data_IF_994349280170
#
_entry.id   IF_994349280170
#
_cell.length_a   1.000
_cell.length_b   1.000
_cell.length_c   1.000
_cell.angle_alpha   90.00
_cell.angle_beta   90.00
_cell.angle_gamma   90.00
#
_symmetry.space_group_name_H-M   'P 1'
#
loop_
_entity.id
_entity.type
_entity.pdbx_description
1 polymer ?
#
# COMPACT_ATOMS: atom_id res chain seq x y z
N UNK A 1 5.46 7.74 5.08
CA UNK A 1 3.72 7.35 5.91
C UNK A 1 3.16 8.27 4.72
N UNK A 2 2.84 7.73 3.65
CA UNK A 2 1.70 8.90 3.06
C UNK A 2 0.21 8.97 3.98
N UNK A 3 -0.44 9.83 3.75
CA UNK A 3 -1.47 10.35 4.08
C UNK A 3 -2.41 10.82 2.97
N UNK A 4 -3.49 10.12 3.55
CA UNK A 4 -4.61 10.18 2.77
C UNK A 4 -6.59 10.68 3.58
N UNK A 5 -6.96 11.61 2.87
CA UNK A 5 -7.80 12.47 3.68
C UNK A 5 -8.92 11.02 3.92
N UNK A 6 -9.06 10.86 5.36
CA UNK A 6 -10.63 9.86 5.89
C UNK A 6 -11.64 10.22 5.58
N UNK A 7 -12.05 12.07 5.62
CA UNK A 7 -13.34 11.91 4.66
C UNK A 7 -13.50 11.64 3.01
N UNK A 8 -12.56 10.95 2.29
CA UNK A 8 -12.28 10.28 1.24
C UNK A 8 -13.26 8.80 1.13
N UNK A 9 -12.99 8.41 2.44
CA UNK A 9 -13.56 7.31 2.73
C UNK A 9 -15.28 6.87 2.47
N UNK A 10 -16.03 8.22 2.85
CA UNK A 10 -17.44 8.61 2.34
C UNK A 10 -17.67 8.36 0.61
N UNK A 11 -16.24 8.58 0.04
CA UNK A 11 -16.74 9.16 -1.70
C UNK A 11 -16.34 7.59 -1.97
N UNK A 12 -15.36 6.78 -1.30
CA UNK A 12 -14.70 5.60 -1.82
C UNK A 12 -15.07 4.57 -1.66
N UNK A 13 -15.52 4.83 -0.50
CA UNK A 13 -15.77 3.40 0.44
C UNK A 13 -14.10 2.99 1.40
N UNK A 14 -13.85 2.32 2.50
CA UNK A 14 -12.92 1.55 3.14
C UNK A 14 -12.23 1.06 2.16
N UNK A 15 -12.48 0.02 1.45
CA UNK A 15 -11.87 -0.80 0.37
C UNK A 15 -10.64 0.00 -0.37
N UNK A 16 -11.26 0.91 -1.07
CA UNK A 16 -10.50 1.30 -2.01
C UNK A 16 -10.01 2.41 -1.39
N UNK A 17 -10.23 3.56 -0.50
CA UNK A 17 -9.48 3.99 0.32
C UNK A 17 -7.99 3.56 0.88
N UNK A 18 -8.25 1.98 1.46
CA UNK A 18 -6.84 1.97 2.22
C UNK A 18 -5.90 0.91 0.93
N UNK A 19 -6.53 0.62 0.01
CA UNK A 19 -6.19 0.31 -1.33
C UNK A 19 -5.21 1.48 -2.05
N UNK A 20 -5.18 2.74 -1.88
CA UNK A 20 -5.14 3.72 -2.59
C UNK A 20 -3.81 4.03 -1.44
N UNK A 21 -4.00 4.30 0.03
CA UNK A 21 -3.34 4.30 0.65
C UNK A 21 -2.08 3.46 0.63
N UNK A 22 -2.10 1.95 0.78
CA UNK A 22 -0.95 1.22 0.02
C UNK A 22 -0.48 1.32 -0.71
N UNK A 23 -1.17 1.91 -2.19
CA UNK A 23 -0.37 2.43 -3.41
C UNK A 23 0.31 3.26 -2.94
N UNK A 24 0.32 4.40 -2.27
CA UNK A 24 1.12 5.73 -2.13
C UNK A 24 2.28 5.59 -1.47
N UNK A 25 1.96 4.59 -0.03
CA UNK A 25 3.16 4.44 0.64
C UNK A 25 4.55 3.56 -0.24
N UNK A 26 3.47 2.39 -1.52
CA UNK A 26 4.69 1.77 -2.28
C UNK A 26 5.56 2.50 -2.79
N UNK A 27 4.56 3.91 -3.36
CA UNK A 27 5.19 4.44 -4.49
C UNK A 27 5.96 5.56 -3.48
N UNK A 28 6.14 6.09 -2.60
CA UNK A 28 7.16 6.24 -1.39
C UNK A 28 8.20 6.16 -1.21
N UNK A 29 8.37 4.62 -0.62
CA UNK A 29 9.17 3.97 -0.64
C UNK A 29 10.12 2.98 -1.93
N UNK A 30 9.70 3.32 -3.03
CA UNK A 30 10.27 3.33 -4.45
C UNK A 30 11.19 4.42 -4.81
N UNK A 31 10.55 5.60 -4.34
CA UNK A 31 11.44 7.05 -3.85
C UNK A 31 12.65 6.93 -3.62
N UNK A 32 12.61 6.35 -2.25
CA UNK A 32 13.18 6.39 -1.23
C UNK A 32 14.57 4.94 -0.99
N UNK A 33 14.05 4.39 -1.25
CA UNK A 33 14.92 2.80 -1.18
C UNK A 33 14.89 2.04 -3.02
N UNK A 34 16.33 2.64 -3.41
CA UNK A 34 16.45 2.41 -4.95
C UNK A 34 16.63 0.66 -4.83
N UNK A 35 16.26 -0.15 -3.91
CA UNK A 35 16.57 -1.89 -3.43
C UNK A 35 15.83 -2.28 -2.81
N UNK A 36 14.31 -1.88 -2.45
CA UNK A 36 13.36 -2.38 -1.35
C UNK A 36 13.18 -3.75 -2.20
N UNK A 37 13.30 -5.02 -1.75
CA UNK A 37 12.53 -6.47 -1.98
C UNK A 37 11.15 -6.08 -2.09
N UNK A 38 10.36 -7.06 -3.21
CA UNK A 38 8.87 -6.90 -3.06
C UNK A 38 7.87 -7.77 -1.61
N UNK A 39 9.53 -8.85 -0.78
CA UNK A 39 8.68 -9.10 0.39
C UNK A 39 8.99 -8.42 1.49
N UNK A 40 9.89 -7.08 2.03
CA UNK A 40 9.73 -6.00 2.59
C UNK A 40 8.95 -5.48 2.21
N UNK A 41 8.82 -4.47 1.07
CA UNK A 41 7.64 -3.77 0.90
C UNK A 41 6.14 -4.31 1.27
N UNK A 42 5.83 -6.05 0.70
CA UNK A 42 4.65 -5.86 1.55
C UNK A 42 4.56 -6.30 3.08
N UNK A 43 5.28 -6.89 3.91
CA UNK A 43 5.48 -6.49 5.22
C UNK A 43 5.31 -4.90 5.65
N UNK A 44 5.92 -4.02 5.33
CA UNK A 44 5.26 -2.64 5.85
C UNK A 44 4.10 -2.54 5.65
N UNK A 45 3.72 -2.64 4.14
CA UNK A 45 2.20 -2.33 3.83
C UNK A 45 1.03 -3.34 4.42
N UNK A 46 0.97 -4.49 5.00
CA UNK A 46 0.38 -5.61 5.72
C UNK A 46 0.58 -4.55 7.35
N UNK A 47 1.88 -4.30 7.75
CA UNK A 47 2.01 -3.80 9.03
C UNK A 47 0.84 -2.27 9.19
N UNK A 48 1.06 -1.52 8.53
CA UNK A 48 0.21 -0.47 7.93
C UNK A 48 -1.51 -0.59 7.97
N UNK A 49 -1.83 -2.16 7.43
CA UNK A 49 -2.71 -2.02 7.12
C UNK A 49 -3.60 -3.19 8.39
N UNK A 50 -2.79 -3.60 8.97
CA UNK A 50 -2.78 -4.44 10.72
C UNK A 50 -3.29 -3.09 11.86
N UNK A 51 -2.36 -1.56 11.39
CA UNK A 51 -2.89 -0.84 12.02
C UNK A 51 -4.46 -0.20 12.30
N UNK A 52 -5.00 -0.85 11.22
CA UNK A 52 -6.09 -0.24 10.13
C UNK A 52 -6.98 -1.55 10.75
N UNK A 53 -6.81 -2.25 11.31
CA UNK A 53 -7.82 -3.71 11.36
C UNK A 53 -8.49 -3.74 9.89
N UNK A 54 -7.39 -3.80 9.22
CA UNK A 54 -7.35 -3.88 7.69
C UNK A 54 -7.32 -5.70 7.09
N UNK A 55 -7.50 -6.48 6.21
CA UNK A 55 -6.83 -7.57 5.96
C UNK A 55 -5.72 -7.51 5.06
N UNK A 56 -4.40 -7.89 5.19
CA UNK A 56 -3.37 -8.07 4.85
C UNK A 56 -3.65 -8.49 3.17
N UNK A 57 -2.72 -8.09 2.28
CA UNK A 57 -2.91 -7.83 1.30
C UNK A 57 -1.69 -9.39 0.73
N UNK A 58 -1.56 -9.81 -0.67
CA UNK A 58 -0.82 -10.84 -0.88
C UNK A 58 0.36 -10.73 -1.45
N UNK A 59 0.95 -11.31 -2.39
CA UNK A 59 2.65 -11.56 -2.95
C UNK A 59 1.99 -11.36 -4.15
N UNK A 60 0.62 -11.78 -4.86
CA UNK A 60 0.34 -11.69 -5.66
C UNK A 60 -0.21 -9.90 -5.95
N UNK A 61 -0.88 -9.65 -5.04
CA UNK A 61 -1.06 -7.71 -5.38
C UNK A 61 -0.07 -7.38 -5.74
N UNK A 62 1.44 -7.76 -4.48
CA UNK A 62 2.07 -6.55 -4.84
C UNK A 62 3.05 -6.46 -6.19
N UNK A 63 3.09 -8.03 -6.63
CA UNK A 63 3.55 -7.83 -7.79
C UNK A 63 2.55 -7.19 -9.22
N UNK A 64 1.49 -7.99 -8.62
CA UNK A 64 0.87 -6.81 -10.09
C UNK A 64 0.60 -5.60 -9.87
N UNK A 65 1.13 -4.73 -8.84
CA UNK A 65 1.71 -3.81 -8.95
C UNK A 65 3.06 -3.12 -9.16
N UNK A 66 4.11 -3.93 -9.05
CA UNK A 66 5.29 -3.54 -8.91
C UNK A 66 5.10 -3.86 -10.40
N UNK A 67 4.84 -4.83 -10.99
CA UNK A 67 5.34 -4.89 -12.56
C UNK A 67 4.64 -4.35 -13.57
N UNK A 68 3.95 -3.11 -12.88
CA UNK A 68 3.33 -2.11 -13.75
C UNK A 68 4.22 -0.88 -14.16
N UNK A 69 5.11 -0.90 -13.24
CA UNK A 69 6.36 0.03 -13.64
C UNK A 69 8.00 -0.57 -14.31
N UNK A 70 7.95 -1.98 -14.37
CA UNK A 70 8.99 -2.18 -15.39
C UNK A 70 8.25 -2.83 -16.76
#
# INVERSE_FOLDING_TARGET
MAVLDKSLIKIIGENEYYRILAIMELEEMRERETELKQVEALEIINEMLSEHDRPPLTLSWIKGWWNKFE
#
